data_IF_123286396603
#
_entry.id   IF_123286396603
#
_cell.length_a   1.000
_cell.length_b   1.000
_cell.length_c   1.000
_cell.angle_alpha   90.00
_cell.angle_beta   90.00
_cell.angle_gamma   90.00
#
_symmetry.space_group_name_H-M   'P 1'
#
loop_
_entity.id
_entity.type
_entity.pdbx_description
1 polymer ?
#
# COMPACT_ATOMS: atom_id res chain seq x y z
N UNK A 1 -10.12 -14.05 -1.33
CA UNK A 1 -10.73 -14.42 -0.26
C UNK A 1 -11.87 -14.21 -1.10
N UNK A 2 -12.19 -15.42 -2.26
CA UNK A 2 -12.92 -15.88 -3.09
C UNK A 2 -14.43 -16.30 -2.48
N UNK A 3 -13.89 -17.31 -1.29
CA UNK A 3 -15.26 -17.84 -0.53
C UNK A 3 -16.10 -17.36 0.41
N UNK A 4 -15.44 -15.74 0.46
CA UNK A 4 -16.59 -14.96 1.18
C UNK A 4 -17.01 -14.18 0.62
N UNK A 5 -18.69 -14.14 0.94
CA UNK A 5 -19.95 -13.75 0.94
C UNK A 5 -19.47 -12.14 1.09
N UNK A 6 -19.16 -10.83 0.25
CA UNK A 6 -18.85 -9.80 0.77
C UNK A 6 -20.09 -9.04 1.38
N UNK A 7 -21.31 -9.18 0.78
CA UNK A 7 -22.32 -8.97 1.47
C UNK A 7 -22.85 -9.22 3.33
N UNK A 8 -21.90 -9.71 3.86
CA UNK A 8 -21.91 -10.50 5.23
C UNK A 8 -20.58 -9.73 5.55
N UNK A 9 -20.02 -9.19 4.80
CA UNK A 9 -18.57 -8.11 5.81
C UNK A 9 -19.33 -6.45 6.03
N UNK A 10 -18.73 -5.91 7.07
CA UNK A 10 -18.70 -4.44 7.51
C UNK A 10 -18.48 -3.93 5.78
N UNK A 11 -18.98 -2.30 5.96
CA UNK A 11 -18.71 -1.99 4.60
C UNK A 11 -18.10 -0.53 5.73
N UNK A 12 -17.23 0.33 4.92
CA UNK A 12 -16.02 1.41 5.02
C UNK A 12 -16.78 2.32 3.94
N UNK A 13 -16.82 3.47 4.13
CA UNK A 13 -16.22 4.71 3.01
C UNK A 13 -15.50 5.51 3.54
N UNK A 14 -15.02 6.43 2.42
CA UNK A 14 -13.99 7.11 2.54
C UNK A 14 -13.54 7.55 0.87
N UNK A 15 -12.67 8.47 1.10
CA UNK A 15 -12.04 9.11 -0.19
C UNK A 15 -10.61 8.08 -0.63
N UNK A 16 -10.49 7.55 -2.22
CA UNK A 16 -9.27 7.28 -2.19
C UNK A 16 -8.42 8.38 -2.12
N UNK A 17 -7.21 8.49 -1.46
CA UNK A 17 -6.09 9.99 -1.11
C UNK A 17 -4.83 9.89 -1.87
N UNK A 18 -4.73 8.18 -1.55
CA UNK A 18 -3.34 7.20 -2.34
C UNK A 18 -3.40 6.44 -2.85
N UNK A 19 -3.11 5.65 -3.97
CA UNK A 19 -2.32 4.50 -4.24
C UNK A 19 -1.09 3.89 -3.53
N UNK A 20 -1.26 2.56 -3.22
CA UNK A 20 0.17 2.20 -3.08
C UNK A 20 0.61 0.83 -4.27
N UNK A 21 1.64 0.81 -4.48
CA UNK A 21 1.97 -0.30 -5.15
C UNK A 21 2.98 -1.07 -4.44
N UNK A 22 2.51 -2.25 -5.05
CA UNK A 22 3.43 -3.29 -4.52
C UNK A 22 5.08 -3.24 -5.87
N UNK A 23 5.91 -4.23 -5.33
CA UNK A 23 7.53 -3.99 -5.90
C UNK A 23 7.04 -4.00 -7.61
N UNK A 24 5.85 -5.09 -7.64
CA UNK A 24 5.77 -5.64 -9.61
C UNK A 24 5.07 -4.24 -10.00
N UNK A 25 4.75 -3.24 -9.32
CA UNK A 25 4.39 -2.12 -9.90
C UNK A 25 2.91 -2.16 -10.34
N UNK A 26 2.43 -2.89 -9.72
CA UNK A 26 1.12 -3.06 -9.25
C UNK A 26 0.24 -2.55 -8.57
N UNK A 27 -0.83 -2.33 -8.68
CA UNK A 27 -1.63 -1.12 -7.39
C UNK A 27 -1.83 -2.66 -6.79
N UNK A 28 -1.80 -2.62 -5.01
CA UNK A 28 -2.04 -3.67 -4.20
C UNK A 28 -2.29 -2.83 -3.08
N UNK A 29 -3.04 -1.87 -2.95
CA UNK A 29 -4.05 -0.96 -2.04
C UNK A 29 -4.04 0.33 -2.42
N UNK A 30 -4.94 1.23 -1.72
CA UNK A 30 -4.98 2.61 -1.35
C UNK A 30 -4.99 3.08 -0.17
N UNK A 31 -4.54 4.25 0.30
CA UNK A 31 -5.30 4.89 1.19
C UNK A 31 -6.77 5.66 1.35
N UNK A 32 -7.31 4.98 1.98
CA UNK A 32 -8.98 5.73 2.34
C UNK A 32 -9.18 6.96 3.52
N UNK A 33 -9.26 7.89 3.04
CA UNK A 33 -9.66 9.44 4.28
C UNK A 33 -8.24 9.76 4.01
N UNK A 34 -7.67 9.83 5.28
CA UNK A 34 -6.62 10.33 5.96
C UNK A 34 -5.57 9.11 6.34
N UNK A 35 -6.09 8.09 6.74
CA UNK A 35 -4.42 6.84 7.24
C UNK A 35 -5.34 5.99 7.26
N UNK A 36 -6.70 5.09 6.55
CA UNK A 36 -6.58 4.33 6.54
C UNK A 36 -6.38 3.36 5.37
N UNK A 37 -5.51 2.30 5.54
CA UNK A 37 -5.05 1.25 4.39
C UNK A 37 -6.07 0.51 3.88
N UNK A 38 -6.45 0.37 2.71
CA UNK A 38 -7.18 -0.84 1.95
C UNK A 38 -6.27 -1.26 1.15
N UNK A 39 -6.11 -3.07 1.68
CA UNK A 39 -5.38 -4.03 0.76
C UNK A 39 -6.13 -4.07 -0.29
N UNK A 40 -5.56 -4.98 -1.21
CA UNK A 40 -6.67 -5.65 -2.13
C UNK A 40 -5.96 -6.41 -2.87
N UNK A 41 -5.46 -8.11 -3.43
CA UNK A 41 -4.86 -8.09 -4.06
C UNK A 41 -4.39 -7.94 -6.05
N UNK A 42 -3.07 -8.09 -6.00
CA UNK A 42 -2.50 -7.21 -7.32
C UNK A 42 -3.23 -7.65 -8.86
N UNK A 43 -3.88 -9.08 -8.91
CA UNK A 43 -5.29 -8.96 -9.94
C UNK A 43 -6.24 -8.18 -10.05
N UNK A 44 -6.57 -7.78 -8.92
CA UNK A 44 -7.70 -6.37 -9.11
C UNK A 44 -7.27 -4.81 -9.87
N UNK A 45 -5.58 -5.09 -9.82
CA UNK A 45 -4.91 -3.19 -9.81
C UNK A 45 -5.56 -3.25 -11.32
N UNK A 46 -5.69 -3.81 -12.48
CA UNK A 46 -6.30 -3.18 -13.54
C UNK A 46 -7.88 -2.50 -13.39
N UNK A 47 -8.57 -3.58 -12.65
CA UNK A 47 -9.89 -2.97 -12.43
C UNK A 47 -9.76 -1.32 -11.61
N UNK A 48 -9.37 -1.84 -10.56
CA UNK A 48 -9.24 -0.59 -9.80
C UNK A 48 -8.54 0.64 -10.49
N UNK A 49 -7.24 0.59 -11.46
CA UNK A 49 -6.84 1.44 -11.84
C UNK A 49 -7.99 1.94 -13.50
N UNK A 50 -8.88 1.55 -13.52
CA UNK A 50 -9.59 1.84 -14.55
C UNK A 50 -10.96 2.14 -14.16
N UNK A 51 -11.69 2.45 -12.82
CA UNK A 51 -12.53 2.55 -12.52
C UNK A 51 -12.28 3.33 -10.83
N UNK A 52 -11.53 3.71 -10.34
CA UNK A 52 -11.27 4.38 -9.25
C UNK A 52 -9.96 4.90 -9.39
N UNK A 53 -10.06 6.59 -9.40
CA UNK A 53 -8.96 7.64 -9.15
C UNK A 53 -9.09 8.38 -7.43
N UNK A 54 -7.82 9.01 -7.18
CA UNK A 54 -7.55 9.67 -6.43
C UNK A 54 -8.97 10.92 -6.08
N UNK A 55 -9.13 11.06 -5.16
CA UNK A 55 -10.26 12.16 -5.03
C UNK A 55 -11.73 11.31 -4.85
N UNK A 56 -11.86 9.82 -5.78
CA UNK A 56 -13.16 9.30 -5.46
C UNK A 56 -13.79 9.11 -4.08
N UNK A 57 -14.75 9.63 -3.97
CA UNK A 57 -15.46 8.62 -3.20
C UNK A 57 -16.00 7.01 -3.33
N UNK A 58 -15.53 5.81 -2.62
CA UNK A 58 -15.51 4.53 -2.20
C UNK A 58 -15.85 3.56 -1.29
N UNK A 59 -16.92 2.86 -1.88
CA UNK A 59 -17.58 1.49 -0.32
C UNK A 59 -16.70 0.38 -0.79
N UNK A 60 -16.09 0.33 0.63
CA UNK A 60 -15.12 -0.66 0.76
C UNK A 60 -15.80 -1.64 1.93
N UNK A 61 -15.85 -3.14 1.09
CA UNK A 61 -16.47 -4.40 2.18
C UNK A 61 -15.04 -5.15 2.21
N UNK A 62 -14.72 -5.59 3.65
CA UNK A 62 -13.58 -6.20 3.92
C UNK A 62 -13.73 -6.36 5.18
N UNK A 63 -12.51 -7.23 5.31
CA UNK A 63 -11.86 -7.89 6.85
C UNK A 63 -10.92 -6.94 7.49
N UNK A 64 -11.07 -6.25 8.72
CA UNK A 64 -10.00 -5.64 9.42
C UNK A 64 -9.26 -6.61 10.34
N UNK A 65 -8.13 -6.92 10.04
CA UNK A 65 -7.32 -7.63 11.27
C UNK A 65 -7.14 -6.78 12.40
N UNK A 66 -6.75 -7.70 13.30
CA UNK A 66 -6.75 -6.69 14.63
C UNK A 66 -5.61 -5.98 15.14
N UNK A 67 -5.37 -5.08 15.76
CA UNK A 67 -4.36 -4.42 15.76
C UNK A 67 -4.14 -3.39 14.83
N UNK A 68 -4.48 -3.51 13.78
CA UNK A 68 -3.86 -2.44 12.49
C UNK A 68 -4.97 -1.73 12.04
N UNK A 69 -5.01 -0.16 11.55
CA UNK A 69 -6.06 0.47 11.07
C UNK A 69 -5.71 0.13 9.28
N UNK A 70 -6.28 -1.43 8.77
CA UNK A 70 -6.66 -1.45 7.61
C UNK A 70 -7.13 -2.61 7.35
N UNK A 71 -7.75 -2.47 5.68
CA UNK A 71 -8.91 -3.21 5.67
C UNK A 71 -8.47 -3.81 4.07
N UNK A 72 -8.46 -5.78 4.45
CA UNK A 72 -8.49 -6.55 3.34
C UNK A 72 -9.71 -6.49 2.97
N UNK A 73 -9.91 -5.61 1.50
CA UNK A 73 -11.15 -5.80 1.21
C UNK A 73 -11.15 -6.98 -0.04
N UNK A 74 -12.56 -7.60 0.23
CA UNK A 74 -13.14 -8.27 -0.50
C UNK A 74 -13.87 -7.82 -1.89
N UNK A 75 -14.42 -6.16 -1.33
CA UNK A 75 -14.91 -6.03 -2.44
C UNK A 75 -15.06 -4.22 -2.56
N UNK A 76 -14.52 -3.65 -3.40
CA UNK A 76 -14.49 -2.44 -3.31
C UNK A 76 -16.03 -1.66 -4.55
N UNK A 77 -17.05 -1.09 -3.75
CA UNK A 77 -17.40 -0.16 -4.66
C UNK A 77 -17.38 1.40 -5.27
N UNK A 78 -17.41 1.49 -6.44
CA UNK A 78 -17.21 2.80 -6.90
C UNK A 78 -18.32 3.85 -6.93
N UNK A 79 -17.99 4.92 -7.08
CA UNK A 79 -18.79 6.29 -6.66
C UNK A 79 -19.86 6.15 -7.66
N UNK A 80 -19.64 5.55 -8.78
CA UNK A 80 -21.00 5.12 -10.20
C UNK A 80 -21.64 4.18 -9.84
N UNK A 81 -21.05 3.26 -8.37
CA UNK A 81 -21.88 2.24 -8.10
C UNK A 81 -22.07 0.53 -8.46
N UNK A 82 -20.64 0.68 -9.79
CA UNK A 82 -20.20 -0.58 -9.93
C UNK A 82 -18.92 -1.11 -8.71
N UNK A 83 -19.40 -2.57 -8.61
CA UNK A 83 -18.90 -3.62 -7.59
C UNK A 83 -17.16 -3.95 -8.22
N UNK A 84 -16.19 -4.20 -7.77
CA UNK A 84 -15.14 -4.92 -8.05
C UNK A 84 -15.31 -6.20 -6.63
N UNK A 85 -14.57 -6.92 -7.03
CA UNK A 85 -14.95 -8.60 -6.18
C UNK A 85 -13.44 -9.04 -6.73
N UNK A 86 -13.08 -9.09 -5.41
CA UNK A 86 -11.77 -10.71 -5.09
C UNK A 86 -12.53 -11.84 -5.30
N UNK A 87 -12.82 -12.01 -6.50
CA UNK A 87 -13.03 -13.67 -7.08
C UNK A 87 -11.61 -14.69 -6.87
N UNK A 88 -10.64 -13.90 -6.80
CA UNK A 88 -9.51 -15.02 -6.57
C UNK A 88 -8.24 -14.48 -7.62
N UNK A 89 -7.63 -15.07 -8.07
CA UNK A 89 -6.85 -15.27 -9.23
C UNK A 89 -7.25 -15.89 -10.47
N UNK A 90 -7.09 -15.90 -11.24
CA UNK A 90 -8.03 -16.17 -12.73
C UNK A 90 -6.51 -17.23 -12.92
N UNK A 91 -7.37 -18.56 -13.09
CA UNK A 91 -7.01 -19.58 -13.79
C UNK A 91 -6.13 -20.01 -14.26
N UNK A 92 -6.80 -18.89 -15.72
CA UNK A 92 -6.53 -19.61 -16.59
C UNK A 92 -5.31 -18.12 -17.26
N UNK A 93 -5.61 -16.79 -16.40
CA UNK A 93 -4.06 -16.13 -16.50
C UNK A 93 -2.98 -16.57 -16.81
N UNK A 94 -2.19 -16.49 -17.33
CA UNK A 94 -0.84 -17.22 -17.56
C UNK A 94 0.17 -16.09 -16.98
N UNK A 95 0.75 -16.16 -15.85
CA UNK A 95 1.48 -14.85 -15.07
C UNK A 95 2.72 -14.55 -16.11
N UNK A 96 2.34 -13.88 -17.29
CA UNK A 96 3.50 -13.23 -17.55
C UNK A 96 3.47 -12.22 -16.53
N UNK A 97 4.89 -12.87 -15.64
CA UNK A 97 5.39 -11.60 -14.82
C UNK A 97 5.92 -10.70 -15.59
N UNK A 98 5.66 -9.48 -16.17
CA UNK A 98 6.51 -8.32 -16.90
C UNK A 98 7.28 -8.20 -15.99
N UNK A 99 8.55 -8.44 -16.22
CA UNK A 99 9.29 -8.02 -15.78
C UNK A 99 10.03 -6.61 -15.64
N UNK A 100 9.28 -6.64 -14.76
CA UNK A 100 9.46 -4.80 -14.52
C UNK A 100 11.12 -4.51 -13.79
N UNK A 101 11.40 -3.83 -14.84
CA UNK A 101 13.03 -3.10 -14.32
C UNK A 101 13.02 -2.13 -13.76
N UNK A 102 13.34 -2.97 -12.09
CA UNK A 102 13.73 -1.93 -10.72
C UNK A 102 14.89 -1.77 -11.37
N UNK A 103 14.99 -0.41 -11.13
CA UNK A 103 16.51 0.18 -10.65
C UNK A 103 16.98 0.99 -9.52
N UNK A 104 18.15 0.81 -9.50
CA UNK A 104 18.54 1.91 -7.88
C UNK A 104 17.82 2.81 -7.74
N UNK A 105 17.36 3.04 -6.64
CA UNK A 105 16.56 4.65 -6.00
C UNK A 105 16.51 4.30 -4.62
N UNK A 106 16.47 5.94 -4.38
CA UNK A 106 16.71 6.50 -2.70
C UNK A 106 15.35 7.17 -2.57
N UNK A 107 14.84 7.09 -1.70
CA UNK A 107 13.69 7.83 -1.17
C UNK A 107 14.25 8.40 0.24
N UNK A 108 13.97 9.92 0.34
CA UNK A 108 14.02 10.16 1.64
C UNK A 108 12.53 11.71 2.21
N UNK A 109 12.25 11.36 3.10
CA UNK A 109 11.06 11.81 3.81
C UNK A 109 10.62 11.47 5.44
N UNK A 110 9.29 11.98 5.82
CA UNK A 110 8.41 11.59 7.11
C UNK A 110 7.49 10.45 6.56
N UNK A 111 7.50 9.57 7.45
CA UNK A 111 6.58 8.11 7.17
C UNK A 111 5.15 8.49 7.54
N UNK A 112 4.57 8.59 6.68
CA UNK A 112 3.09 8.95 7.09
C UNK A 112 2.65 7.73 7.44
N UNK A 113 2.41 6.31 6.72
CA UNK A 113 1.54 5.82 7.31
C UNK A 113 2.35 4.22 7.36
N UNK A 114 2.13 3.23 8.13
CA UNK A 114 2.93 1.94 8.04
C UNK A 114 2.02 1.36 7.22
N UNK A 115 2.77 0.49 6.30
CA UNK A 115 1.63 -0.62 5.12
C UNK A 115 1.78 -1.86 5.84
N UNK A 116 0.72 -2.75 5.90
CA UNK A 116 0.59 -3.40 6.23
C UNK A 116 0.18 -5.08 5.09
N UNK A 117 0.29 -5.97 5.10
CA UNK A 117 0.05 -7.22 4.68
C UNK A 117 -1.57 -7.31 4.71
N UNK A 118 -2.03 -8.65 3.86
CA UNK A 118 -3.46 -9.02 3.69
C UNK A 118 -3.70 -9.45 5.37
N UNK A 119 -3.13 -9.66 6.24
CA UNK A 119 -3.16 -10.76 7.33
C UNK A 119 -2.60 -9.43 8.30
N UNK A 120 -2.44 -7.78 8.33
CA UNK A 120 -2.07 -7.39 9.45
C UNK A 120 -0.61 -7.09 9.46
N UNK A 121 0.02 -7.88 9.05
CA UNK A 121 1.63 -8.00 9.42
C UNK A 121 2.30 -6.69 8.02
N UNK A 122 3.42 -6.06 9.35
CA UNK A 122 3.95 -5.08 8.43
C UNK A 122 4.87 -5.21 7.63
N UNK A 123 5.06 -4.26 6.41
CA UNK A 123 5.53 -4.61 5.35
C UNK A 123 6.49 -3.24 4.67
N UNK A 124 6.20 -2.36 4.97
CA UNK A 124 6.89 -1.54 5.33
C UNK A 124 6.56 -0.05 5.90
N UNK A 125 6.15 0.70 5.22
CA UNK A 125 6.03 2.49 5.21
C UNK A 125 5.74 3.25 3.82
N UNK A 126 4.79 4.34 4.03
CA UNK A 126 4.14 5.33 2.93
C UNK A 126 4.38 6.53 3.48
N UNK A 127 5.88 7.14 2.56
CA UNK A 127 6.09 8.19 2.83
C UNK A 127 5.31 9.54 2.27
N UNK A 128 5.71 10.40 2.93
CA UNK A 128 4.96 12.25 2.69
C UNK A 128 4.76 12.15 0.98
N UNK A 129 5.92 12.07 0.52
CA UNK A 129 5.94 12.20 -1.20
C UNK A 129 4.99 11.07 -1.98
N UNK A 130 4.42 9.87 -1.40
CA UNK A 130 3.63 8.85 -1.73
C UNK A 130 4.63 7.86 -2.35
N UNK A 131 6.06 7.22 -2.27
CA UNK A 131 6.52 6.77 -2.42
C UNK A 131 6.51 5.33 -0.95
N UNK A 132 6.12 4.42 -1.58
CA UNK A 132 5.64 3.33 -0.64
C UNK A 132 6.87 2.61 -0.41
N UNK A 133 7.86 2.72 0.83
CA UNK A 133 8.60 1.62 1.28
C UNK A 133 7.98 -0.34 1.18
N UNK A 134 8.36 -1.27 0.64
CA UNK A 134 8.61 -2.35 0.80
C UNK A 134 9.59 -3.49 1.34
N UNK A 135 8.83 -4.03 2.20
CA UNK A 135 10.23 -4.80 2.00
C UNK A 135 9.72 -6.35 3.54
N UNK A 136 10.05 -7.39 3.14
CA UNK A 136 9.50 -8.71 3.61
C UNK A 136 9.39 -8.38 5.29
N UNK A 137 8.41 -9.53 6.03
CA UNK A 137 7.91 -9.19 7.07
C UNK A 137 8.54 -9.00 8.14
N UNK A 138 9.66 -9.84 8.01
CA UNK A 138 10.89 -9.98 9.06
C UNK A 138 11.90 -8.85 9.03
N UNK A 139 12.08 -8.59 7.92
CA UNK A 139 12.58 -6.69 7.82
C UNK A 139 11.92 -5.77 8.60
N UNK A 140 10.66 -6.04 8.47
CA UNK A 140 9.88 -4.40 8.66
C UNK A 140 9.73 -4.78 10.33
N UNK A 141 9.30 -5.49 10.85
CA UNK A 141 9.51 -6.12 11.92
C UNK A 141 10.98 -5.79 12.43
N UNK A 142 12.02 -6.19 11.82
CA UNK A 142 13.39 -5.77 12.87
C UNK A 142 13.69 -4.06 12.91
N UNK A 143 12.56 -3.61 11.57
CA UNK A 143 13.27 -1.86 11.23
C UNK A 143 11.91 -1.03 12.16
N UNK A 144 11.12 -1.49 12.57
CA UNK A 144 9.82 -1.14 12.85
C UNK A 144 9.99 0.20 13.42
N UNK A 145 10.62 0.70 14.26
CA UNK A 145 10.93 2.39 14.56
C UNK A 145 11.08 3.23 13.43
N UNK A 146 11.72 2.61 12.10
CA UNK A 146 12.12 3.73 10.97
C UNK A 146 11.24 3.65 10.24
N UNK A 147 9.82 2.88 10.67
CA UNK A 147 8.53 2.68 10.09
C UNK A 147 7.28 3.41 10.82
N UNK A 148 7.53 3.89 11.99
CA UNK A 148 6.34 4.62 12.67
C UNK A 148 6.14 6.18 11.70
N UNK A 149 4.47 5.99 11.76
CA UNK A 149 4.70 7.73 11.41
C UNK A 149 4.91 8.64 12.23
N UNK A 150 5.61 9.86 11.31
CA UNK A 150 6.33 10.98 12.15
C UNK A 150 7.83 10.86 12.25
N UNK A 151 8.48 9.58 11.65
CA UNK A 151 9.86 9.28 11.44
C UNK A 151 10.17 9.72 10.17
N UNK A 152 11.57 10.43 10.20
CA UNK A 152 12.26 11.43 9.17
C UNK A 152 13.17 9.90 8.50
N UNK A 153 13.07 9.42 7.56
CA UNK A 153 14.23 8.43 7.30
C UNK A 153 14.63 8.34 5.44
N UNK A 154 15.99 7.60 5.08
CA UNK A 154 16.26 7.84 3.80
C UNK A 154 16.19 6.59 3.86
N UNK A 155 15.72 5.97 2.50
CA UNK A 155 15.66 4.79 2.37
C UNK A 155 16.40 4.33 0.70
N UNK A 156 17.54 3.64 0.21
CA UNK A 156 18.04 2.72 -0.57
C UNK A 156 17.24 1.62 -1.16
N UNK A 157 17.24 1.39 -2.28
CA UNK A 157 17.24 -0.21 -3.15
C UNK A 157 16.69 0.22 -4.20
N UNK A 158 15.96 -0.70 -4.17
CA UNK A 158 15.75 -1.29 -6.17
C UNK A 158 13.93 -0.42 -5.98
N UNK A 159 13.37 -0.30 -7.00
CA UNK A 159 12.36 0.30 -7.11
C UNK A 159 11.84 1.08 -8.63
N UNK A 160 10.59 1.22 -8.45
CA UNK A 160 10.20 1.55 -9.50
C UNK A 160 9.26 3.10 -9.31
N UNK A 161 8.70 4.08 -10.86
CA UNK A 161 8.16 5.30 -10.81
C UNK A 161 6.59 4.34 -11.85
N UNK A 162 5.59 4.94 -11.24
CA UNK A 162 4.49 5.13 -12.52
C UNK A 162 3.51 6.17 -12.16
N UNK A 163 2.71 6.26 -13.15
CA UNK A 163 1.58 7.18 -12.81
C UNK A 163 1.23 7.43 -11.37
N UNK A 164 0.73 6.49 -10.51
CA UNK A 164 -0.02 6.00 -9.61
C UNK A 164 0.95 6.50 -8.29
N UNK A 165 2.27 6.30 -8.16
CA UNK A 165 3.05 6.53 -7.17
C UNK A 165 4.68 6.01 -7.70
N UNK A 166 5.72 5.79 -6.49
CA UNK A 166 6.76 5.23 -6.13
C UNK A 166 6.78 3.90 -5.34
N UNK A 167 7.30 3.05 -5.67
CA UNK A 167 7.81 1.96 -4.87
C UNK A 167 9.17 1.46 -4.75
N UNK A 168 10.14 1.83 -3.26
CA UNK A 168 10.47 1.17 -3.53
C UNK A 168 11.03 -0.27 -2.30
N UNK A 169 11.35 -1.46 -3.17
CA UNK A 169 11.66 -2.54 -2.10
C UNK A 169 13.21 -2.26 -1.56
N UNK A 170 12.99 -2.11 -0.16
CA UNK A 170 14.07 -1.55 0.84
C UNK A 170 15.35 -2.53 0.74
N UNK A 171 16.50 -1.62 0.30
CA UNK A 171 17.88 -2.53 0.96
C UNK A 171 18.50 -2.23 2.05
N UNK A 172 18.45 -0.88 1.99
CA UNK A 172 19.12 -0.22 3.67
C UNK A 172 17.97 0.90 3.81
N UNK A 173 17.98 1.23 5.35
CA UNK A 173 17.16 2.65 5.92
C UNK A 173 18.11 3.43 6.85
N UNK A 174 18.17 4.74 7.11
CA UNK A 174 18.93 5.35 8.30
C UNK A 174 17.84 6.11 8.59
N UNK A 175 17.75 6.50 10.07
CA UNK A 175 16.96 7.91 10.77
C UNK A 175 17.77 8.62 9.80
N UNK A 176 16.76 10.32 9.49
CA UNK A 176 17.22 11.49 9.35
C UNK A 176 17.37 11.95 10.74
N UNK A 177 18.78 12.53 11.15
CA UNK A 177 18.45 13.13 12.41
C UNK A 177 19.00 14.52 11.95
N UNK A 178 17.83 15.33 12.26
CA UNK A 178 18.07 16.69 11.95
C UNK A 178 19.01 16.94 13.01
N UNK A 179 20.25 17.19 12.66
CA UNK A 179 21.13 18.47 13.01
C UNK A 179 20.77 19.62 13.26
N UNK A 180 20.22 19.79 14.43
CA UNK A 180 19.84 20.30 15.27
C UNK A 180 20.22 21.32 16.58
N UNK A 181 21.48 21.55 16.61
CA UNK A 181 22.02 22.28 17.50
C UNK A 181 22.67 22.56 18.68
N UNK A 182 23.71 21.35 18.64
CA UNK A 182 25.10 21.89 19.78
C UNK A 182 25.19 22.97 19.52
N UNK A 183 24.69 24.25 20.06
CA UNK A 183 25.35 25.57 20.20
C UNK A 183 25.33 25.74 21.79
N UNK A 184 25.99 25.39 23.02
CA UNK A 184 26.18 26.07 23.87
C UNK A 184 27.31 26.04 24.51
#
# INVERSE_FOLDING_TARGET
MHWIDPDSLPETRGTVTRFLLNPHGELDGFVLGQSRQVHFPPHLSKQIARYVATGDTVRVRGLKPRGVDMIAAVAVTTKDGRAIIDEGPDHDARHRKAAVELRPMEATGEVLLRLYGPKGELRGALLDDGTSLRMPPHAADALSDYLEPGAHVHAWGHGMKSRFGRSIEVDEIAHLVDESGSGD
#
